data_IF_510077262808
#
_entry.id   IF_510077262808
#
_cell.length_a   1.000
_cell.length_b   1.000
_cell.length_c   1.000
_cell.angle_alpha   90.00
_cell.angle_beta   90.00
_cell.angle_gamma   90.00
#
_symmetry.space_group_name_H-M   'P 1'
#
loop_
_entity.id
_entity.type
_entity.pdbx_description
1 polymer ?
#
# COMPACT_ATOMS: atom_id res chain seq x y z
N UNK A 1 -17.50 15.42 7.31
CA UNK A 1 -16.80 15.46 5.32
C UNK A 1 -16.66 13.97 4.91
N UNK A 2 -16.58 13.40 4.14
CA UNK A 2 -16.19 12.23 3.60
C UNK A 2 -14.51 13.22 2.93
N UNK A 3 -13.93 12.88 3.03
CA UNK A 3 -12.48 13.62 3.24
C UNK A 3 -11.47 12.46 2.12
N UNK A 4 -11.83 11.33 1.57
CA UNK A 4 -11.83 10.95 0.27
C UNK A 4 -12.31 10.17 -0.42
N UNK A 5 -12.20 9.98 -2.03
CA UNK A 5 -13.18 9.27 -2.99
C UNK A 5 -12.50 7.68 -3.28
N UNK A 6 -13.54 6.66 -2.90
CA UNK A 6 -13.65 5.19 -3.34
C UNK A 6 -13.50 5.39 -4.58
N UNK A 7 -12.53 4.28 -5.60
CA UNK A 7 -12.27 4.50 -6.65
C UNK A 7 -12.20 2.65 -7.03
N UNK A 8 -12.02 1.82 -5.90
CA UNK A 8 -11.43 0.71 -5.92
C UNK A 8 -11.88 -0.31 -5.12
N UNK A 9 -11.69 -1.34 -5.06
CA UNK A 9 -11.57 -2.92 -4.37
C UNK A 9 -10.72 -3.80 -4.27
N UNK A 10 -9.66 -4.29 -3.25
CA UNK A 10 -9.29 -5.38 -3.45
C UNK A 10 -10.00 -6.82 -3.48
N UNK A 11 -9.90 -7.47 -4.71
CA UNK A 11 -10.60 -8.81 -4.97
C UNK A 11 -9.76 -10.05 -4.26
N UNK A 12 -8.75 -9.70 -4.71
CA UNK A 12 -7.61 -10.90 -4.66
C UNK A 12 -6.08 -10.38 -4.07
N UNK A 13 -5.73 -11.19 -3.27
CA UNK A 13 -4.02 -10.53 -2.59
C UNK A 13 -4.25 -9.83 -1.39
N UNK A 14 -5.42 -9.98 -0.61
CA UNK A 14 -5.93 -8.98 0.49
C UNK A 14 -4.88 -9.92 1.67
N UNK A 15 -4.43 -11.35 1.36
CA UNK A 15 -2.91 -11.40 2.71
C UNK A 15 -1.57 -10.62 2.09
N UNK A 16 -1.45 -10.69 1.02
CA UNK A 16 -0.25 -9.80 0.70
C UNK A 16 -0.56 -8.36 0.95
N UNK A 17 -1.62 -7.46 0.84
CA UNK A 17 -1.47 -6.32 1.38
C UNK A 17 -1.85 -6.49 3.29
N UNK A 18 -2.15 -7.55 4.04
CA UNK A 18 -1.50 -7.65 5.17
C UNK A 18 0.15 -8.05 5.56
N UNK A 19 0.82 -8.59 4.63
CA UNK A 19 2.29 -8.29 4.67
C UNK A 19 3.00 -7.17 4.70
N UNK A 20 2.69 -6.53 3.77
CA UNK A 20 2.62 -5.49 3.13
C UNK A 20 2.59 -4.38 4.85
N UNK A 21 1.31 -4.29 5.57
CA UNK A 21 1.38 -3.36 6.64
C UNK A 21 1.78 -3.79 7.37
N UNK A 22 2.61 -5.20 7.67
CA UNK A 22 3.15 -5.55 8.76
C UNK A 22 4.85 -5.30 8.66
N UNK A 23 4.91 -4.59 7.86
CA UNK A 23 6.61 -4.68 7.52
C UNK A 23 7.28 -3.83 8.24
N UNK A 24 8.56 -3.41 8.79
CA UNK A 24 9.13 -2.39 9.57
C UNK A 24 9.13 -1.01 9.09
N UNK A 25 8.33 0.06 9.12
CA UNK A 25 8.66 1.56 9.30
C UNK A 25 9.86 1.85 10.11
N UNK A 26 10.28 3.07 9.65
CA UNK A 26 10.95 4.15 10.27
C UNK A 26 10.36 5.40 10.06
N UNK A 27 10.95 6.46 10.52
CA UNK A 27 10.57 7.85 10.51
C UNK A 27 10.90 8.27 9.01
N UNK A 28 9.38 8.90 8.53
CA UNK A 28 9.33 9.45 7.04
C UNK A 28 9.46 10.98 7.57
N UNK A 29 9.58 11.62 6.08
CA UNK A 29 9.99 13.22 6.10
C UNK A 29 9.07 14.08 7.23
N UNK A 30 7.56 13.90 7.29
CA UNK A 30 6.30 14.33 8.47
C UNK A 30 7.11 13.53 10.05
N UNK A 31 7.89 13.28 10.03
CA UNK A 31 8.24 12.38 11.42
C UNK A 31 7.44 11.29 11.84
N UNK A 32 6.12 10.86 11.07
CA UNK A 32 5.96 9.87 11.19
C UNK A 32 6.30 8.52 11.15
N UNK A 33 5.94 7.67 11.89
CA UNK A 33 6.42 6.47 11.34
C UNK A 33 6.14 5.33 10.40
N UNK A 34 5.72 5.61 9.51
CA UNK A 34 5.14 5.38 7.86
C UNK A 34 5.95 5.17 6.92
N UNK A 35 7.38 5.08 6.79
CA UNK A 35 8.17 5.09 5.70
C UNK A 35 8.61 3.15 6.17
N UNK A 36 8.78 2.63 4.90
CA UNK A 36 9.48 1.03 4.92
C UNK A 36 10.66 0.97 5.06
N UNK A 37 10.86 0.53 5.98
CA UNK A 37 12.93 0.38 6.58
C UNK A 37 13.56 -0.47 4.91
N UNK A 38 12.74 -1.19 4.41
CA UNK A 38 13.16 -2.01 3.08
C UNK A 38 12.18 -1.45 2.18
N UNK A 39 12.45 -1.10 0.70
CA UNK A 39 11.73 -0.59 -0.13
C UNK A 39 10.59 -1.70 -0.27
N UNK A 40 9.67 -1.39 -0.23
CA UNK A 40 8.39 -2.34 -1.26
C UNK A 40 7.99 -1.43 -2.46
N UNK A 41 8.23 -2.14 -3.42
CA UNK A 41 7.88 -1.58 -5.18
C UNK A 41 7.12 -2.41 -5.97
N UNK A 42 6.60 -1.63 -7.01
CA UNK A 42 5.69 -2.08 -7.50
C UNK A 42 6.28 -2.28 -8.60
N UNK A 43 6.69 -3.79 -9.12
CA UNK A 43 8.23 -4.13 -10.26
C UNK A 43 7.02 -3.89 -11.55
N UNK A 44 5.66 -4.19 -11.71
CA UNK A 44 4.95 -4.68 -13.03
C UNK A 44 3.45 -4.64 -12.48
N UNK A 45 2.79 -3.93 -13.58
CA UNK A 45 1.39 -3.85 -13.51
C UNK A 45 0.72 -3.86 -14.81
N UNK A 46 -0.07 -4.95 -14.98
CA UNK A 46 -1.07 -5.54 -15.83
C UNK A 46 -2.45 -4.59 -15.66
N UNK A 47 -2.80 -4.44 -16.72
CA UNK A 47 -4.13 -3.65 -17.05
C UNK A 47 -4.85 -4.61 -17.78
N UNK A 48 -6.11 -5.56 -17.45
CA UNK A 48 -6.92 -6.36 -18.11
C UNK A 48 -8.56 -5.49 -18.17
N UNK A 49 -8.81 -5.82 -19.47
CA UNK A 49 -10.27 -4.81 -19.65
C UNK A 49 -11.13 -6.13 -19.07
N UNK A 50 -11.95 -5.89 -18.53
CA UNK A 50 -13.57 -6.90 -17.47
C UNK A 50 -14.51 -6.13 -18.13
#
# INVERSE_FOLDING_TARGET
>A
PKNYTIFGLVTEGLDVARVIGAVPTTTSLTQEQSKPVSGVNIDTLIIEER
#
